data_IF_619723562485
#
_entry.id   IF_619723562485
#
_cell.length_a   1.000
_cell.length_b   1.000
_cell.length_c   1.000
_cell.angle_alpha   90.00
_cell.angle_beta   90.00
_cell.angle_gamma   90.00
#
_symmetry.space_group_name_H-M   'P 1'
#
loop_
_entity.id
_entity.type
_entity.pdbx_description
1 polymer ?
#
# COMPACT_ATOMS: atom_id res chain seq x y z
N UNK A 1 11.86 5.23 -20.37
CA UNK A 1 12.55 4.81 -18.71
C UNK A 1 11.34 3.77 -18.04
N UNK A 2 11.76 2.86 -17.14
CA UNK A 2 10.74 1.81 -16.97
C UNK A 2 10.13 2.63 -14.74
N UNK A 3 9.01 2.18 -15.05
CA UNK A 3 8.43 3.28 -14.37
C UNK A 3 8.89 2.67 -12.83
N UNK A 4 9.46 1.47 -12.37
CA UNK A 4 10.37 1.13 -11.38
C UNK A 4 11.56 2.61 -11.27
N UNK A 5 12.26 2.34 -11.94
CA UNK A 5 13.23 3.59 -12.06
C UNK A 5 12.98 4.86 -11.12
N UNK A 6 11.96 4.91 -11.73
CA UNK A 6 10.85 6.63 -11.25
C UNK A 6 10.30 6.43 -9.87
N UNK A 7 10.12 5.21 -9.51
CA UNK A 7 10.01 4.95 -8.10
C UNK A 7 11.00 5.06 -7.30
N UNK A 8 11.90 4.09 -7.87
CA UNK A 8 13.80 4.35 -7.16
C UNK A 8 14.35 5.18 -6.81
N UNK A 9 13.95 6.58 -7.91
CA UNK A 9 14.60 7.35 -7.91
C UNK A 9 13.90 8.76 -6.59
N UNK A 10 12.87 8.53 -6.09
CA UNK A 10 11.81 8.99 -5.38
C UNK A 10 12.28 8.32 -3.96
N UNK A 11 13.18 7.56 -3.59
CA UNK A 11 13.20 7.11 -2.60
C UNK A 11 12.54 5.59 -2.18
N UNK A 12 11.53 5.19 -3.11
CA UNK A 12 10.61 4.15 -2.43
C UNK A 12 11.47 2.87 -3.26
N UNK A 13 10.78 1.86 -3.18
CA UNK A 13 11.04 0.23 -3.59
C UNK A 13 9.41 -0.25 -3.61
N UNK A 14 9.17 -0.88 -4.84
CA UNK A 14 7.93 -1.67 -5.25
C UNK A 14 7.94 -2.61 -3.98
N UNK A 15 7.31 -2.93 -3.01
CA UNK A 15 7.44 -3.89 -1.93
C UNK A 15 6.60 -5.42 -2.62
N UNK A 16 7.14 -6.65 -2.09
CA UNK A 16 6.48 -7.70 -2.51
C UNK A 16 4.93 -7.44 -2.53
N UNK A 17 4.02 -8.51 -2.99
CA UNK A 17 2.71 -8.19 -2.91
C UNK A 17 2.64 -8.43 -1.28
N UNK A 18 1.40 -8.17 -0.93
CA UNK A 18 1.23 -8.65 0.62
C UNK A 18 0.06 -9.78 0.31
N UNK A 19 0.19 -11.06 1.29
CA UNK A 19 -1.03 -11.96 1.15
C UNK A 19 -1.75 -11.54 1.54
N UNK A 20 -3.15 -11.66 1.17
CA UNK A 20 -4.40 -11.60 2.02
C UNK A 20 -4.74 -12.17 3.18
N UNK A 21 -5.29 -11.03 4.63
CA UNK A 21 -5.71 -11.28 5.31
C UNK A 21 -7.12 -11.50 5.74
N UNK A 22 -7.35 -12.33 4.68
CA UNK A 22 -8.65 -13.15 4.95
C UNK A 22 -9.04 -13.42 3.27
N UNK A 23 -10.20 -13.67 3.32
CA UNK A 23 -10.69 -15.06 2.38
C UNK A 23 -11.48 -13.94 0.85
N UNK A 24 -10.02 -13.93 0.28
CA UNK A 24 -10.55 -12.88 -0.99
C UNK A 24 -9.01 -12.89 -1.47
N UNK A 25 -9.19 -12.46 -3.11
CA UNK A 25 -8.49 -12.19 -3.70
C UNK A 25 -7.31 -10.86 -4.34
N UNK A 26 -6.05 -10.91 -4.05
CA UNK A 26 -5.53 -9.27 -4.17
C UNK A 26 -5.83 -8.28 -5.19
N UNK A 27 -6.35 -9.22 -6.40
CA UNK A 27 -6.91 -8.09 -7.49
C UNK A 27 -7.45 -9.19 -8.53
N UNK A 28 -8.67 -8.77 -9.06
CA UNK A 28 -9.69 -9.03 -9.86
C UNK A 28 -9.09 -8.45 -11.58
N UNK A 29 -9.52 -9.29 -12.43
CA UNK A 29 -9.11 -8.77 -13.79
C UNK A 29 -10.91 -8.87 -14.51
N UNK A 30 -10.82 -7.56 -14.69
CA UNK A 30 -12.36 -7.76 -16.02
C UNK A 30 -12.03 -6.91 -17.20
N UNK A 31 -11.55 -7.83 -18.36
CA UNK A 31 -11.50 -7.21 -19.12
C UNK A 31 -9.92 -6.00 -19.44
N UNK A 32 -10.30 -4.54 -19.30
CA UNK A 32 -8.90 -4.00 -19.44
C UNK A 32 -9.25 -3.37 -18.11
N UNK A 33 -9.93 -3.64 -16.94
CA UNK A 33 -10.21 -2.93 -15.52
C UNK A 33 -9.19 -4.19 -14.63
N UNK A 34 -8.44 -3.88 -13.90
CA UNK A 34 -7.75 -4.32 -12.60
C UNK A 34 -8.19 -3.85 -11.32
N UNK A 35 -9.16 -4.35 -10.62
CA UNK A 35 -9.63 -4.49 -9.75
C UNK A 35 -8.61 -4.72 -8.11
N UNK A 36 -7.94 -3.60 -7.59
CA UNK A 36 -7.25 -4.00 -6.29
C UNK A 36 -7.74 -3.95 -5.11
N UNK A 37 -7.52 -4.83 -4.28
CA UNK A 37 -7.77 -5.10 -3.27
C UNK A 37 -7.25 -4.00 -2.13
N UNK A 38 -8.02 -3.61 -1.12
CA UNK A 38 -7.42 -2.83 -0.34
C UNK A 38 -6.08 -2.59 0.16
N UNK A 39 -5.26 -1.95 0.20
CA UNK A 39 -4.06 -1.64 0.63
C UNK A 39 -3.72 -0.51 2.03
N UNK A 40 -2.83 -1.54 2.71
CA UNK A 40 -2.79 -0.92 4.25
C UNK A 40 -1.13 -0.57 4.11
N UNK A 41 -0.90 0.36 5.03
CA UNK A 41 0.71 0.85 5.15
C UNK A 41 1.32 -0.28 5.74
N UNK A 42 1.90 -0.78 5.30
CA UNK A 42 2.55 -2.53 5.68
C UNK A 42 4.45 -2.18 5.27
N UNK A 43 4.89 -2.05 6.14
CA UNK A 43 6.21 -2.43 6.04
C UNK A 43 7.27 -3.17 6.36
N UNK A 44 7.79 -4.02 5.63
CA UNK A 44 8.45 -5.44 6.25
C UNK A 44 7.41 -6.31 6.54
N UNK A 45 6.23 -6.03 6.22
CA UNK A 45 4.84 -6.96 7.04
C UNK A 45 4.70 -6.24 8.23
N UNK A 46 4.84 -5.51 8.95
CA UNK A 46 4.44 -4.48 10.11
C UNK A 46 3.94 -3.42 9.40
N UNK A 47 2.22 -3.32 10.87
CA UNK A 47 1.75 -2.07 10.15
C UNK A 47 2.30 -0.84 10.85
N UNK A 48 2.92 0.07 9.75
CA UNK A 48 3.54 1.45 9.99
C UNK A 48 2.48 2.80 10.99
N UNK A 49 1.37 2.75 10.78
CA UNK A 49 0.54 3.30 11.07
C UNK A 49 -0.95 3.02 11.26
N UNK A 50 -1.58 3.11 12.72
CA UNK A 50 -2.54 2.59 13.30
C UNK A 50 -3.34 3.65 14.00
N UNK A 51 -4.42 3.97 14.24
CA UNK A 51 -5.66 4.54 14.75
C UNK A 51 -6.04 5.54 13.62
N UNK A 52 -6.91 6.72 14.42
CA UNK A 52 -7.36 7.36 13.50
C UNK A 52 -6.76 9.35 13.87
N UNK A 53 -6.30 9.74 12.45
CA UNK A 53 -5.81 10.75 12.52
C UNK A 53 -6.38 12.13 13.14
N UNK A 54 -6.17 12.69 13.79
CA UNK A 54 -6.24 14.00 14.71
C UNK A 54 -6.95 13.38 16.42
N UNK A 55 -6.61 12.09 16.56
CA UNK A 55 -6.43 11.47 18.04
C UNK A 55 -5.37 10.73 18.08
N UNK A 56 -5.21 9.27 17.57
CA UNK A 56 -4.23 8.81 17.69
C UNK A 56 -3.00 8.94 16.73
N UNK A 57 -3.01 9.40 15.74
CA UNK A 57 -2.38 10.18 14.86
C UNK A 57 -2.43 11.22 14.62
N UNK A 58 -0.72 12.16 14.32
CA UNK A 58 -0.95 13.67 13.69
C UNK A 58 -1.51 13.45 12.46
N UNK A 59 -1.88 14.98 12.02
CA UNK A 59 -2.15 15.09 10.49
C UNK A 59 -1.08 14.50 9.98
N UNK A 60 -0.13 14.89 10.13
CA UNK A 60 1.52 15.37 9.77
C UNK A 60 1.84 13.70 9.34
N UNK A 61 1.35 12.43 10.61
CA UNK A 61 1.86 11.15 10.59
C UNK A 61 0.57 10.42 9.57
N UNK A 62 -0.67 11.29 9.34
CA UNK A 62 -1.00 10.94 8.57
C UNK A 62 -1.29 11.12 6.87
N UNK A 63 -0.57 12.06 7.01
CA UNK A 63 0.03 12.36 5.63
C UNK A 63 1.10 11.70 4.55
N UNK A 64 1.52 10.70 5.07
CA UNK A 64 2.70 9.52 4.53
C UNK A 64 2.21 8.47 3.92
#
# INVERSE_FOLDING_TARGET
MKIEQKIEKLGYRVPEAPKPLGVYVPAVRVSNLLFVGGKIPLVQGQLGYKGKVGKDLTIEEGSH
#
